data_IF_035034689152
#
_entry.id   IF_035034689152
#
_cell.length_a   1.000
_cell.length_b   1.000
_cell.length_c   1.000
_cell.angle_alpha   90.00
_cell.angle_beta   90.00
_cell.angle_gamma   90.00
#
_symmetry.space_group_name_H-M   'P 1'
#
loop_
_entity.id
_entity.type
_entity.pdbx_description
1 polymer ?
#
# COMPACT_ATOMS: atom_id res chain seq x y z
N UNK A 1 17.61 77.72 -45.45
CA UNK A 1 16.87 77.75 -46.22
C UNK A 1 16.66 75.84 -45.96
N UNK A 2 15.27 75.34 -46.03
CA UNK A 2 14.93 74.38 -45.87
C UNK A 2 15.14 72.95 -44.87
N UNK A 3 14.30 72.30 -44.28
CA UNK A 3 13.92 71.72 -43.16
C UNK A 3 13.28 70.44 -43.32
N UNK A 4 12.68 69.49 -43.21
CA UNK A 4 13.63 68.68 -42.37
C UNK A 4 13.03 66.73 -42.91
N UNK A 5 13.77 65.91 -42.84
CA UNK A 5 12.69 64.61 -42.73
C UNK A 5 13.90 63.48 -42.06
N UNK A 6 13.50 63.24 -40.70
CA UNK A 6 14.69 61.80 -40.15
C UNK A 6 13.18 60.96 -40.47
N UNK A 7 13.82 59.92 -41.06
CA UNK A 7 13.51 58.51 -40.80
C UNK A 7 14.32 57.65 -40.22
N UNK A 8 14.16 57.82 -38.74
CA UNK A 8 14.27 56.25 -37.63
C UNK A 8 13.35 54.88 -38.73
N UNK A 9 14.55 53.94 -39.04
CA UNK A 9 14.19 52.75 -39.02
C UNK A 9 14.35 52.41 -37.88
N UNK A 10 13.36 51.92 -37.18
CA UNK A 10 13.37 51.32 -35.25
C UNK A 10 13.84 49.63 -35.83
N UNK A 11 14.93 49.04 -35.17
CA UNK A 11 14.85 47.78 -35.09
C UNK A 11 13.71 47.39 -34.10
N UNK A 12 12.93 46.41 -34.77
CA UNK A 12 11.87 45.81 -33.69
C UNK A 12 13.19 44.76 -33.05
N UNK A 13 12.91 45.16 -31.49
CA UNK A 13 14.05 43.83 -31.23
C UNK A 13 12.93 42.68 -30.60
N UNK A 14 12.14 41.67 -31.06
CA UNK A 14 11.47 40.89 -30.40
C UNK A 14 12.06 40.49 -29.23
N UNK A 15 11.43 40.92 -28.44
CA UNK A 15 11.85 40.03 -27.13
C UNK A 15 10.69 38.95 -26.91
N UNK A 16 10.97 37.58 -26.62
CA UNK A 16 10.29 36.86 -26.56
C UNK A 16 10.39 36.65 -25.40
N UNK A 17 9.99 36.98 -24.77
CA UNK A 17 9.32 36.39 -22.87
C UNK A 17 8.78 35.24 -22.84
N UNK A 18 9.96 34.17 -22.51
CA UNK A 18 9.78 32.86 -22.13
C UNK A 18 9.25 33.01 -20.97
N UNK A 19 8.06 32.84 -21.15
CA UNK A 19 7.04 32.59 -19.91
C UNK A 19 7.51 31.32 -19.42
N UNK A 20 8.33 31.35 -18.40
CA UNK A 20 8.89 30.20 -17.43
C UNK A 20 7.37 29.46 -16.34
N UNK A 21 6.92 29.41 -17.35
CA UNK A 21 5.72 28.14 -16.19
C UNK A 21 6.83 27.70 -15.52
N UNK A 22 6.65 28.24 -14.08
CA UNK A 22 7.56 27.85 -12.27
C UNK A 22 6.51 26.80 -12.61
N UNK A 23 6.46 25.51 -12.78
CA UNK A 23 5.93 24.18 -12.45
C UNK A 23 5.61 24.22 -10.94
N UNK A 24 4.63 24.50 -10.53
CA UNK A 24 3.73 24.21 -9.17
C UNK A 24 4.39 23.05 -9.06
N UNK A 25 5.51 23.14 -7.86
CA UNK A 25 5.76 21.73 -7.13
C UNK A 25 4.86 21.22 -6.58
N UNK A 26 4.64 19.88 -6.80
CA UNK A 26 3.22 19.23 -5.50
C UNK A 26 3.72 19.82 -4.29
N UNK A 27 2.76 20.62 -3.50
CA UNK A 27 2.95 20.52 -2.20
C UNK A 27 3.76 19.34 -1.19
N UNK A 28 2.94 18.27 -1.45
CA UNK A 28 3.06 17.44 -0.61
C UNK A 28 4.39 16.10 -1.26
N UNK A 29 4.79 16.60 -3.20
CA UNK A 29 5.57 15.55 -3.26
C UNK A 29 5.19 14.26 -3.06
N UNK A 30 3.99 13.68 -3.98
CA UNK A 30 3.54 12.36 -3.85
C UNK A 30 4.29 11.55 -5.21
N UNK A 31 4.71 10.15 -4.05
CA UNK A 31 5.06 9.56 -5.41
C UNK A 31 4.05 7.84 -5.19
N UNK A 32 3.97 7.45 -6.32
CA UNK A 32 2.73 6.01 -6.02
C UNK A 32 3.87 4.83 -6.77
N UNK A 33 3.87 4.18 -5.85
CA UNK A 33 4.13 2.57 -6.11
C UNK A 33 2.83 1.31 -6.16
N UNK A 34 2.03 1.06 -6.87
CA UNK A 34 0.93 0.51 -7.53
C UNK A 34 -0.02 0.68 -6.63
N UNK A 35 -0.28 0.46 -5.59
CA UNK A 35 -0.84 0.13 -4.30
C UNK A 35 -0.93 1.37 -3.50
N UNK A 36 0.49 1.49 -3.42
CA UNK A 36 1.46 2.37 -2.21
C UNK A 36 1.67 3.69 -2.64
N UNK A 37 0.98 4.90 -1.52
CA UNK A 37 1.15 6.11 -1.62
C UNK A 37 2.47 6.65 -0.52
N UNK A 38 3.89 7.44 -1.13
CA UNK A 38 4.54 8.12 -0.18
C UNK A 38 4.21 9.46 -0.55
N UNK A 39 4.76 10.46 0.45
CA UNK A 39 4.51 11.75 -0.01
C UNK A 39 6.15 12.27 0.85
N UNK A 40 6.33 13.13 0.59
CA UNK A 40 7.89 14.11 1.12
C UNK A 40 6.88 15.32 2.49
N UNK A 41 5.97 15.02 2.67
CA UNK A 41 5.22 15.75 3.98
C UNK A 41 5.41 14.70 5.30
N UNK A 42 5.56 13.49 4.69
CA UNK A 42 5.81 12.40 5.98
C UNK A 42 7.10 11.32 5.59
N UNK A 43 8.12 11.27 4.99
CA UNK A 43 9.20 10.66 4.07
C UNK A 43 9.38 9.17 4.66
N UNK A 44 9.21 8.99 5.95
CA UNK A 44 9.54 8.04 6.42
C UNK A 44 7.86 6.92 6.58
N UNK A 45 7.20 7.46 6.31
CA UNK A 45 5.84 6.73 5.87
C UNK A 45 5.22 5.86 4.91
N UNK A 46 4.96 4.95 4.41
CA UNK A 46 4.17 4.14 3.61
C UNK A 46 2.78 4.09 3.42
N UNK A 47 1.96 4.39 2.96
CA UNK A 47 0.38 4.85 2.62
C UNK A 47 0.21 3.18 1.97
N UNK A 48 -0.58 2.07 2.69
CA UNK A 48 -1.19 1.12 1.72
C UNK A 48 -3.01 1.16 2.33
N UNK A 49 -3.91 1.88 1.23
CA UNK A 49 -5.24 1.82 1.29
C UNK A 49 -6.05 1.68 0.07
N UNK A 50 -5.24 0.73 -0.35
CA UNK A 50 -6.37 -0.28 -1.18
C UNK A 50 -6.29 -1.66 -0.88
N UNK A 51 -6.86 -2.92 -2.03
CA UNK A 51 -6.90 -4.03 -1.87
C UNK A 51 -5.87 -4.65 -2.33
N UNK A 52 -5.52 -5.88 -1.37
CA UNK A 52 -4.23 -6.60 -1.77
C UNK A 52 -4.15 -6.95 -3.20
N UNK A 53 -3.50 -6.85 -4.07
CA UNK A 53 -3.99 -7.38 -5.29
C UNK A 53 -2.23 -8.02 -5.52
N UNK A 54 -2.33 -8.87 -6.92
CA UNK A 54 -1.15 -9.42 -7.31
C UNK A 54 -0.08 -8.00 -7.60
N UNK A 55 1.28 -8.40 -7.17
CA UNK A 55 2.78 -7.25 -7.76
C UNK A 55 2.35 -6.58 -6.73
N UNK A 56 1.80 -6.34 -5.85
CA UNK A 56 1.75 -5.64 -4.65
C UNK A 56 3.58 -5.52 -4.39
N UNK A 57 3.64 -6.82 -3.37
CA UNK A 57 4.88 -6.90 -2.91
C UNK A 57 6.00 -6.64 -3.69
N UNK A 58 5.85 -6.28 -4.97
CA UNK A 58 7.03 -5.56 -6.07
C UNK A 58 6.93 -4.29 -5.73
N UNK A 59 5.71 -3.75 -5.62
CA UNK A 59 6.24 -2.04 -5.75
C UNK A 59 6.43 -2.28 -4.17
N UNK A 60 6.00 -2.97 -2.96
CA UNK A 60 6.38 -2.47 -1.78
C UNK A 60 8.31 -2.47 -1.62
N UNK A 61 8.49 -3.79 -2.45
CA UNK A 61 10.05 -3.72 -2.57
C UNK A 61 10.91 -2.50 -2.97
N UNK A 62 10.32 -1.75 -4.38
CA UNK A 62 10.52 -0.65 -4.78
C UNK A 62 10.18 0.72 -4.06
N UNK A 63 9.30 0.55 -3.46
CA UNK A 63 9.08 2.19 -2.75
C UNK A 63 9.82 1.85 -1.15
N UNK A 64 10.59 0.81 -0.96
CA UNK A 64 11.39 0.57 -0.08
C UNK A 64 13.07 0.77 -0.20
N UNK A 65 13.24 0.58 -1.65
CA UNK A 65 14.64 0.48 -1.89
C UNK A 65 14.92 2.19 -2.36
N UNK A 66 13.78 3.35 -2.63
CA UNK A 66 13.61 4.64 -2.84
C UNK A 66 13.83 4.92 -1.83
N UNK A 67 12.98 4.90 -0.50
CA UNK A 67 12.91 5.65 0.32
C UNK A 67 13.11 4.49 1.63
N UNK A 68 13.77 5.57 2.56
CA UNK A 68 14.03 5.19 3.74
C UNK A 68 12.52 4.86 4.82
N UNK A 69 11.78 3.93 4.50
CA UNK A 69 10.18 3.23 5.20
C UNK A 69 10.75 3.17 6.55
N UNK A 70 10.01 3.61 7.78
CA UNK A 70 9.99 3.10 8.57
C UNK A 70 8.73 2.66 9.65
N UNK A 71 7.55 3.29 8.40
CA UNK A 71 6.26 3.12 9.08
C UNK A 71 5.55 2.48 7.83
N UNK A 72 4.53 1.27 7.79
CA UNK A 72 3.32 1.19 6.83
C UNK A 72 2.35 1.44 7.05
N UNK A 73 1.29 2.55 7.32
CA UNK A 73 0.31 2.81 7.77
C UNK A 73 -1.09 2.00 6.64
N UNK A 74 -1.63 1.51 7.31
CA UNK A 74 -2.64 0.44 6.86
C UNK A 74 -3.91 0.88 7.17
N UNK A 75 -4.87 0.64 5.94
CA UNK A 75 -6.31 0.23 5.86
C UNK A 75 -7.09 -0.35 4.45
N UNK A 76 -7.16 -0.89 4.47
CA UNK A 76 -7.39 -2.46 3.26
C UNK A 76 -8.07 -3.44 4.37
N UNK A 77 -9.32 -3.91 3.34
CA UNK A 77 -10.25 -5.07 3.37
C UNK A 77 -9.31 -6.15 2.90
N UNK A 78 -8.13 -6.15 2.56
CA UNK A 78 -7.45 -7.16 2.44
C UNK A 78 -7.42 -7.76 0.82
N UNK A 79 -7.11 -8.87 0.49
CA UNK A 79 -7.58 -9.46 -0.81
C UNK A 79 -6.43 -10.44 -1.08
N UNK A 80 -5.72 -10.80 -1.69
CA UNK A 80 -4.69 -12.07 -2.20
C UNK A 80 -3.62 -12.25 -0.42
N UNK A 81 -4.33 -13.66 0.03
CA UNK A 81 -3.86 -14.10 1.01
C UNK A 81 -2.05 -14.00 0.62
N UNK A 82 -1.64 -14.73 -0.54
CA UNK A 82 -0.13 -15.00 -0.82
C UNK A 82 0.55 -13.41 -0.98
N UNK A 83 -0.20 -12.60 -1.70
CA UNK A 83 0.72 -11.15 -1.18
C UNK A 83 0.84 -10.83 0.07
N UNK A 84 -0.35 -11.18 0.75
CA UNK A 84 -0.40 -10.15 1.96
C UNK A 84 0.78 -11.04 2.69
N UNK A 85 0.37 -12.09 2.63
CA UNK A 85 2.10 -12.90 3.26
C UNK A 85 3.44 -12.53 2.70
N UNK A 86 3.34 -12.34 1.87
CA UNK A 86 4.57 -11.76 1.12
C UNK A 86 5.16 -10.52 1.11
N UNK A 87 4.23 -9.59 1.73
CA UNK A 87 4.22 -8.07 2.17
C UNK A 87 4.84 -8.36 3.54
N UNK A 88 3.59 -9.11 4.68
CA UNK A 88 4.18 -9.12 5.59
C UNK A 88 5.66 -10.02 5.89
N UNK A 89 6.01 -10.41 5.20
CA UNK A 89 7.08 -10.84 5.34
C UNK A 89 8.24 -9.73 4.99
N UNK A 90 7.92 -9.26 4.40
CA UNK A 90 9.32 -7.97 3.57
C UNK A 90 9.31 -6.96 4.59
N UNK A 91 7.95 -6.82 5.68
CA UNK A 91 7.69 -5.57 6.19
C UNK A 91 8.59 -6.38 7.87
N UNK A 92 8.59 -7.65 7.71
CA UNK A 92 9.07 -7.96 8.93
C UNK A 92 10.19 -8.01 8.95
N UNK A 93 11.02 -8.94 8.07
CA UNK A 93 12.49 -9.06 7.42
C UNK A 93 13.27 -7.53 7.74
N UNK A 94 12.63 -6.10 7.16
CA UNK A 94 13.18 -4.70 7.08
C UNK A 94 12.96 -4.35 8.32
N UNK A 95 12.03 -4.96 9.68
CA UNK A 95 12.10 -4.73 10.62
C UNK A 95 11.35 -2.94 11.04
N UNK A 96 9.97 -2.82 9.77
CA UNK A 96 9.15 -2.21 9.57
C UNK A 96 8.11 -1.67 10.68
N UNK A 97 7.42 -0.94 11.56
CA UNK A 97 6.77 -0.83 12.32
C UNK A 97 4.92 -0.98 11.38
N UNK A 98 3.87 -1.29 11.86
CA UNK A 98 2.44 -0.91 11.08
C UNK A 98 2.13 -0.44 11.90
N UNK A 99 0.81 0.55 11.45
CA UNK A 99 0.24 1.44 11.90
C UNK A 99 -1.27 1.36 11.35
N UNK A 100 -2.53 0.76 12.12
CA UNK A 100 -3.92 1.24 11.48
C UNK A 100 -4.20 1.79 12.25
N UNK A 101 -4.53 3.00 11.48
CA UNK A 101 -5.09 5.14 12.37
C UNK A 101 -6.80 4.31 12.49
N UNK A 102 -7.48 5.39 13.32
CA UNK A 102 -8.95 5.25 13.13
C UNK A 102 -8.90 6.67 12.27
N UNK A 103 -9.96 5.90 11.13
CA UNK A 103 -10.53 6.46 10.04
C UNK A 103 -11.96 6.58 9.92
N UNK A 104 -12.63 7.26 9.32
CA UNK A 104 -14.19 7.77 8.97
C UNK A 104 -14.42 5.84 8.25
N UNK A 105 -15.74 5.65 8.99
CA UNK A 105 -16.41 4.22 9.04
C UNK A 105 -15.98 3.49 7.89
N UNK A 106 -15.92 2.29 7.23
CA UNK A 106 -15.05 1.42 6.52
C UNK A 106 -13.86 1.51 5.82
N UNK A 107 -13.26 2.45 6.30
CA UNK A 107 -11.63 2.43 6.48
C UNK A 107 -10.54 1.83 7.32
N UNK A 108 -10.33 0.34 7.70
CA UNK A 108 -9.96 0.03 8.64
C UNK A 108 -8.98 -1.41 8.02
N UNK A 109 -8.30 -2.01 8.73
CA UNK A 109 -7.39 -3.26 8.70
C UNK A 109 -8.01 -5.01 8.57
N UNK A 110 -8.68 -5.14 7.37
CA UNK A 110 -9.61 -6.38 7.42
C UNK A 110 -8.94 -7.44 6.78
N UNK A 111 -9.31 -8.95 7.01
CA UNK A 111 -7.94 -10.21 6.34
C UNK A 111 -7.07 -10.42 6.08
N UNK A 112 -6.55 -10.06 4.71
CA UNK A 112 -4.75 -9.95 3.98
C UNK A 112 -4.21 -9.15 4.56
N UNK A 113 -4.86 -7.90 5.02
CA UNK A 113 -4.43 -6.85 5.44
C UNK A 113 -4.04 -7.06 6.77
N UNK A 114 -4.40 -7.92 8.23
CA UNK A 114 -4.13 -7.76 9.05
C UNK A 114 -2.64 -8.95 9.08
N UNK A 115 -2.01 -9.67 7.85
CA UNK A 115 -1.01 -10.48 7.95
C UNK A 115 -0.25 -9.03 7.72
N UNK A 116 -0.12 -8.23 7.25
CA UNK A 116 0.92 -6.76 7.26
C UNK A 116 1.45 -6.54 8.14
N UNK A 117 0.31 -6.13 8.82
CA UNK A 117 0.38 -5.67 10.26
C UNK A 117 0.72 -6.29 11.53
N UNK A 118 0.90 -7.88 11.40
CA UNK A 118 1.50 -9.03 12.33
C UNK A 118 2.71 -8.71 11.56
N UNK A 119 2.94 -8.65 10.55
CA UNK A 119 4.84 -8.61 10.30
C UNK A 119 5.59 -7.54 10.57
N UNK A 120 4.38 -6.52 11.42
CA UNK A 120 5.74 -5.13 11.69
C UNK A 120 6.12 -5.29 13.07
N UNK A 121 7.61 -5.06 13.19
CA UNK A 121 8.40 -4.90 14.50
C UNK A 121 7.67 -3.87 15.48
N UNK A 122 6.65 -3.05 15.49
CA UNK A 122 6.42 -2.24 16.32
C UNK A 122 4.69 -2.19 15.60
N UNK A 123 3.51 -2.50 16.05
CA UNK A 123 2.20 -2.88 15.95
C UNK A 123 1.50 -1.60 16.50
N UNK A 124 0.69 -0.65 16.19
CA UNK A 124 -0.29 0.23 16.53
C UNK A 124 -1.26 0.02 16.00
N UNK A 125 -2.75 -0.38 16.28
CA UNK A 125 -4.09 -0.38 15.66
C UNK A 125 -4.93 0.53 16.96
N UNK A 126 -4.86 2.41 16.27
CA UNK A 126 -6.20 2.48 17.10
C UNK A 126 -7.43 2.06 15.90
N UNK A 127 -7.31 1.86 14.78
CA UNK A 127 -8.22 1.72 14.25
C UNK A 127 -8.99 0.17 14.31
N UNK A 128 -9.70 -0.51 13.47
CA UNK A 128 -10.38 -1.88 13.42
C UNK A 128 -9.28 -2.70 13.10
N UNK A 129 -9.03 -3.53 13.75
CA UNK A 129 -8.32 -4.88 13.48
C UNK A 129 -9.18 -6.01 13.27
N UNK A 130 -9.20 -6.44 11.76
CA UNK A 130 -9.87 -7.78 11.67
C UNK A 130 -9.56 -8.96 11.29
N UNK A 131 -10.10 -9.95 11.77
CA UNK A 131 -9.26 -11.55 10.85
C UNK A 131 -10.16 -12.46 11.12
N UNK A 132 -10.58 -13.27 9.71
CA UNK A 132 -11.55 -14.04 9.27
C UNK A 132 -10.78 -15.33 8.66
N UNK A 133 -11.68 -16.24 8.31
CA UNK A 133 -11.05 -17.70 7.71
C UNK A 133 -10.75 -17.25 6.08
N UNK A 134 -9.65 -17.67 5.39
CA UNK A 134 -9.21 -17.56 4.17
C UNK A 134 -10.03 -18.05 3.26
N UNK A 135 -11.23 -17.30 1.98
CA UNK A 135 -11.87 -18.06 1.41
C UNK A 135 -11.87 -16.72 0.30
N UNK A 136 -13.63 -17.66 -0.60
CA UNK A 136 -13.14 -16.29 -1.57
C UNK A 136 -14.99 -16.09 -2.01
N UNK A 137 -14.92 -15.11 -0.70
CA UNK A 137 -16.09 -14.82 -0.04
C UNK A 137 -16.97 -13.65 -1.44
N UNK A 138 -17.44 -13.47 -1.68
CA UNK A 138 -18.87 -13.09 -2.70
C UNK A 138 -18.48 -13.00 -4.03
N UNK A 139 -17.33 -13.61 -4.71
CA UNK A 139 -16.66 -13.96 -5.52
C UNK A 139 -17.09 -15.49 -6.39
N UNK A 140 -17.15 -15.13 -7.82
CA UNK A 140 -17.79 -16.71 -8.45
C UNK A 140 -16.94 -17.52 -7.93
N UNK A 141 -15.87 -18.21 -7.56
CA UNK A 141 -15.11 -18.82 -6.92
C UNK A 141 -16.26 -19.39 -5.37
N UNK A 142 -16.80 -18.61 -5.04
CA UNK A 142 -17.46 -18.76 -3.65
C UNK A 142 -18.78 -19.55 -4.10
N UNK A 143 -19.37 -19.77 -5.17
CA UNK A 143 -20.25 -20.90 -5.73
C UNK A 143 -19.71 -21.98 -6.82
N UNK A 144 -18.54 -22.11 -7.03
CA UNK A 144 -18.08 -23.07 -8.42
C UNK A 144 -17.71 -24.10 -7.46
N UNK A 145 -18.24 -24.89 -8.22
CA UNK A 145 -17.92 -26.58 -7.64
C UNK A 145 -16.25 -26.94 -7.61
N UNK A 146 -15.65 -27.47 -6.47
CA UNK A 146 -14.62 -27.86 -6.48
C UNK A 146 -14.63 -29.71 -5.79
N UNK A 147 -13.28 -30.26 -6.46
CA UNK A 147 -12.93 -31.81 -6.07
C UNK A 147 -13.02 -31.56 -4.13
N UNK A 148 -13.45 -31.88 -3.83
CA UNK A 148 -13.47 -32.30 -2.04
C UNK A 148 -12.38 -32.41 -1.62
N UNK A 149 -11.42 -33.29 -2.31
CA UNK A 149 -10.00 -33.71 -1.99
C UNK A 149 -9.38 -32.63 -1.83
N UNK A 150 -8.95 -31.82 -3.34
CA UNK A 150 -7.69 -30.31 -3.50
C UNK A 150 -8.48 -29.38 -2.43
N UNK A 151 -9.47 -29.29 -2.35
CA UNK A 151 -10.12 -27.93 -1.91
C UNK A 151 -9.19 -28.17 -0.31
N UNK A 152 -9.84 -29.45 0.37
CA UNK A 152 -9.12 -29.95 1.79
C UNK A 152 -7.55 -29.83 2.09
N UNK A 153 -6.98 -30.41 0.73
CA UNK A 153 -5.78 -29.90 0.72
C UNK A 153 -4.80 -28.82 0.20
N UNK A 154 -5.56 -27.82 -0.69
CA UNK A 154 -5.35 -26.58 -0.68
C UNK A 154 -5.73 -25.60 0.83
N UNK A 155 -6.66 -26.07 1.00
CA UNK A 155 -7.12 -25.26 2.31
C UNK A 155 -6.58 -25.53 3.61
N UNK A 156 -5.22 -26.79 4.02
CA UNK A 156 -4.58 -27.08 5.04
C UNK A 156 -3.34 -26.67 4.56
N UNK A 157 -2.79 -26.61 2.93
CA UNK A 157 -1.47 -25.92 3.12
C UNK A 157 -1.54 -24.08 3.24
N UNK A 158 -2.55 -24.20 2.59
CA UNK A 158 -2.63 -22.31 2.87
C UNK A 158 -2.69 -22.36 4.55
N UNK A 159 -3.42 -22.81 4.78
CA UNK A 159 -3.36 -22.46 6.94
C UNK A 159 -2.11 -22.94 7.27
N UNK A 160 -1.60 -23.72 6.90
CA UNK A 160 0.06 -24.20 7.26
C UNK A 160 0.98 -23.27 7.22
N UNK A 161 1.34 -22.51 5.78
CA UNK A 161 1.31 -21.20 5.50
C UNK A 161 1.23 -19.85 6.51
N UNK A 162 -0.31 -19.33 6.58
CA UNK A 162 -0.68 -18.64 7.19
C UNK A 162 -0.32 -19.01 8.99
N UNK A 163 -0.53 -19.86 9.30
CA UNK A 163 0.22 -19.87 10.93
C UNK A 163 1.96 -20.12 10.82
N UNK A 164 2.77 -20.21 9.78
CA UNK A 164 3.84 -20.30 9.82
C UNK A 164 4.71 -18.81 9.54
N UNK A 165 4.31 -18.31 9.11
CA UNK A 165 4.18 -16.54 8.99
C UNK A 165 3.93 -15.90 10.26
N UNK A 166 2.56 -16.41 11.06
CA UNK A 166 2.01 -15.73 11.70
C UNK A 166 2.86 -16.13 13.38
N UNK A 167 3.20 -17.65 13.33
CA UNK A 167 4.67 -17.71 14.45
C UNK A 167 5.96 -17.31 14.62
N UNK A 168 6.23 -17.53 12.76
CA UNK A 168 7.76 -16.15 12.91
C UNK A 168 7.16 -14.61 13.33
N UNK A 169 6.38 -13.77 13.49
CA UNK A 169 5.81 -13.14 13.66
C UNK A 169 5.68 -13.02 15.35
N UNK A 170 5.75 -13.92 15.91
CA UNK A 170 5.22 -14.07 17.23
C UNK A 170 3.81 -13.51 17.61
N UNK A 171 2.76 -14.03 16.61
CA UNK A 171 1.44 -13.26 16.73
C UNK A 171 0.98 -14.39 18.08
N UNK A 172 0.18 -14.04 19.07
CA UNK A 172 -0.55 -14.42 20.23
C UNK A 172 -1.46 -15.98 19.39
N UNK A 173 -1.29 -16.69 19.80
CA UNK A 173 -2.18 -18.11 19.26
C UNK A 173 -3.53 -18.01 19.31
N UNK A 174 -3.79 -17.09 20.77
CA UNK A 174 -5.73 -16.84 20.31
C UNK A 174 -6.05 -16.25 19.49
N UNK A 175 -5.29 -15.34 18.30
CA UNK A 175 -5.04 -14.83 17.30
C UNK A 175 -6.32 -16.09 15.94
N UNK A 176 -4.83 -17.05 15.77
CA UNK A 176 -5.07 -18.41 15.05
C UNK A 176 -6.89 -18.72 15.57
N UNK A 177 -7.05 -18.75 16.60
CA UNK A 177 -8.36 -19.15 16.92
C UNK A 177 -9.29 -18.18 16.70
N UNK A 178 -9.22 -16.99 16.78
CA UNK A 178 -10.38 -15.86 16.12
C UNK A 178 -10.15 -16.17 14.80
N UNK A 179 -9.14 -16.30 14.03
CA UNK A 179 -9.01 -16.24 12.51
C UNK A 179 -9.67 -17.61 11.84
N UNK A 180 -9.40 -18.49 12.82
CA UNK A 180 -9.86 -20.01 11.61
C UNK A 180 -11.32 -20.23 12.22
N UNK A 181 -11.73 -19.57 13.20
CA UNK A 181 -13.41 -19.77 13.68
C UNK A 181 -14.70 -19.31 13.23
N UNK A 182 -14.12 -17.74 12.89
CA UNK A 182 -14.73 -16.86 12.28
C UNK A 182 -14.65 -16.92 10.55
N UNK A 183 -16.17 -16.84 10.09
CA UNK A 183 -16.56 -17.18 8.85
C UNK A 183 -17.44 -16.07 9.00
#
# INVERSE_FOLDING_TARGET
>A
MFNPLVKILGVIALVFTTAVNAEEKDPFDITVYGSFLHTGAVPNALFFFNDIEQYDSFELRRAIRNHDIDIVVLASDGGSVWEGLNMAGIIHDKGIATYVPELPEKLSCYSACSFMFFGGKIRQADGILAVHQAGAYGSERDKANAKVSETQQNTQFTVSEIIGFLNEFETPPWVFEKMFRSR
#
